data_IF_937253231483
#
_entry.id   IF_937253231483
#
_cell.length_a   1.000
_cell.length_b   1.000
_cell.length_c   1.000
_cell.angle_alpha   90.00
_cell.angle_beta   90.00
_cell.angle_gamma   90.00
#
_symmetry.space_group_name_H-M   'P 1'
#
loop_
_entity.id
_entity.type
_entity.pdbx_description
1 polymer ?
#
# COMPACT_ATOMS: atom_id res chain seq x y z
N UNK A 1 -1.59 -9.56 3.33
CA UNK A 1 -0.52 -10.57 3.58
C UNK A 1 0.46 -9.52 2.23
N UNK A 2 1.53 -8.99 3.10
CA UNK A 2 1.90 -7.87 2.02
C UNK A 2 3.10 -8.87 1.03
N UNK A 3 3.11 -10.29 1.72
CA UNK A 3 4.01 -11.00 0.53
C UNK A 3 3.27 -11.82 -0.56
N UNK A 4 1.57 -11.83 -0.20
CA UNK A 4 0.57 -12.44 -0.73
C UNK A 4 -0.05 -11.47 -1.88
N UNK A 5 0.64 -11.00 -3.02
CA UNK A 5 0.39 -10.13 -3.91
C UNK A 5 -0.86 -10.38 -5.18
N UNK A 6 -0.57 -11.69 -5.60
CA UNK A 6 -1.51 -12.53 -6.21
C UNK A 6 -2.81 -13.00 -5.44
N UNK A 7 -4.08 -13.28 -6.60
CA UNK A 7 -5.17 -13.90 -5.60
C UNK A 7 -4.86 -15.30 -4.91
N UNK A 8 -5.88 -15.29 -3.97
CA UNK A 8 -5.89 -16.34 -2.88
C UNK A 8 -7.17 -17.16 -3.40
N UNK A 9 -7.50 -18.21 -4.08
CA UNK A 9 -8.10 -19.03 -4.49
C UNK A 9 -9.33 -19.22 -3.58
N UNK A 10 -10.21 -19.68 -3.97
CA UNK A 10 -10.79 -20.63 -3.06
C UNK A 10 -11.53 -19.22 -1.89
N UNK A 11 -10.41 -19.72 -0.76
CA UNK A 11 -10.21 -18.40 0.75
C UNK A 11 -10.50 -17.20 0.18
N UNK A 12 -9.94 -16.62 -0.77
CA UNK A 12 -9.97 -15.32 -0.86
C UNK A 12 -10.94 -14.74 -2.06
N UNK A 13 -11.81 -15.92 -2.03
CA UNK A 13 -13.43 -15.41 -3.33
C UNK A 13 -14.36 -15.37 -1.98
N UNK A 14 -14.11 -14.86 -0.98
CA UNK A 14 -15.17 -14.84 0.04
C UNK A 14 -15.59 -13.67 -0.14
N UNK A 15 -16.96 -13.25 -0.52
CA UNK A 15 -17.61 -12.04 -0.87
C UNK A 15 -17.72 -11.52 0.72
N UNK A 16 -17.33 -9.73 0.41
CA UNK A 16 -17.38 -8.88 1.16
C UNK A 16 -19.04 -7.76 1.52
N UNK A 17 -19.12 -8.49 2.43
CA UNK A 17 -20.36 -7.67 3.53
C UNK A 17 -20.28 -6.62 3.87
N UNK A 18 -21.36 -5.67 3.61
CA UNK A 18 -21.78 -4.60 4.25
C UNK A 18 -21.00 -4.41 5.96
N UNK A 19 -20.58 -3.35 6.42
CA UNK A 19 -20.24 -2.82 7.53
C UNK A 19 -19.42 -3.65 7.89
N UNK A 20 -18.03 -4.14 6.64
CA UNK A 20 -16.72 -4.48 6.70
C UNK A 20 -15.85 -3.68 7.46
N UNK A 21 -14.60 -3.72 8.09
CA UNK A 21 -13.09 -2.89 7.84
C UNK A 21 -12.48 -3.86 7.75
N UNK A 22 -11.43 -4.03 6.43
CA UNK A 22 -10.58 -4.66 6.72
C UNK A 22 -9.24 -3.58 6.37
N UNK A 23 -7.94 -4.33 6.51
CA UNK A 23 -6.48 -4.12 5.92
C UNK A 23 -6.22 -4.34 4.18
N UNK A 24 -5.82 -3.55 4.07
CA UNK A 24 -5.42 -3.38 2.31
C UNK A 24 -4.15 -3.07 2.58
N UNK A 25 -3.42 -4.74 2.35
CA UNK A 25 -1.95 -5.03 2.35
C UNK A 25 -1.30 -4.93 1.14
N UNK A 26 -0.73 -4.10 0.62
CA UNK A 26 0.16 -4.13 -0.62
C UNK A 26 1.16 -3.87 -0.41
N UNK A 27 2.25 -4.48 -1.82
CA UNK A 27 3.90 -4.38 -1.36
C UNK A 27 3.89 -3.83 -3.13
N UNK A 28 4.95 -2.87 -3.52
CA UNK A 28 5.92 -3.40 -4.94
C UNK A 28 7.07 -3.16 -4.68
N UNK A 29 8.09 -4.08 -5.70
CA UNK A 29 9.35 -4.31 -5.48
C UNK A 29 9.47 -3.78 -6.77
N UNK A 30 10.83 -2.67 -6.51
CA UNK A 30 11.08 -1.82 -8.18
C UNK A 30 12.85 -2.02 -7.78
N UNK A 31 13.68 -2.66 -8.84
CA UNK A 31 15.20 -2.47 -8.71
C UNK A 31 15.21 -0.93 -9.06
N UNK A 32 16.24 -0.63 -8.42
CA UNK A 32 16.50 0.88 -8.64
C UNK A 32 18.51 0.85 -8.92
N UNK A 33 18.81 0.98 -10.42
CA UNK A 33 19.90 0.93 -10.91
C UNK A 33 21.12 2.01 -9.82
N UNK A 34 20.93 2.69 -9.95
CA UNK A 34 22.03 3.75 -8.77
C UNK A 34 22.26 3.69 -7.55
N UNK A 35 21.07 2.04 -6.75
CA UNK A 35 21.53 1.83 -5.49
C UNK A 35 21.67 0.38 -5.71
N UNK A 36 21.86 -0.22 -7.03
CA UNK A 36 22.33 -1.46 -7.20
C UNK A 36 21.58 -2.57 -6.51
N UNK A 37 19.92 -2.03 -6.04
CA UNK A 37 19.21 -2.50 -5.49
C UNK A 37 18.13 -3.03 -5.71
N UNK A 38 17.12 -3.95 -5.16
CA UNK A 38 15.45 -4.16 -5.42
C UNK A 38 15.10 -3.17 -3.97
N UNK A 39 14.17 -2.32 -3.74
CA UNK A 39 13.45 -1.55 -3.26
C UNK A 39 11.95 -1.60 -3.04
N UNK A 40 11.93 -2.46 -1.99
CA UNK A 40 10.56 -2.93 -1.77
C UNK A 40 10.01 -2.16 -0.04
N UNK A 41 8.91 -1.55 -1.27
CA UNK A 41 8.06 -0.82 -0.34
C UNK A 41 6.78 -1.26 0.06
N UNK A 42 6.53 -1.57 1.67
CA UNK A 42 5.26 -2.08 1.96
C UNK A 42 4.23 -1.13 2.43
N UNK A 43 2.57 -1.27 2.06
CA UNK A 43 1.21 -0.55 2.49
C UNK A 43 0.66 -1.55 3.17
N UNK A 44 0.27 -0.70 4.42
CA UNK A 44 -1.36 -0.98 4.73
C UNK A 44 -1.84 0.06 5.09
N UNK A 45 -3.28 -0.41 4.31
CA UNK A 45 -3.77 1.01 4.67
C UNK A 45 -5.36 0.28 4.98
N UNK A 46 -6.28 0.71 6.13
CA UNK A 46 -7.85 0.34 6.59
C UNK A 46 -8.97 1.04 5.50
N UNK A 47 -9.60 0.16 4.86
CA UNK A 47 -10.49 0.06 4.52
C UNK A 47 -12.09 -0.06 5.57
N UNK A 48 -12.99 0.52 4.39
CA UNK A 48 -14.15 0.18 4.82
C UNK A 48 -15.03 0.07 3.88
N UNK A 49 -16.50 -1.12 3.69
CA UNK A 49 -17.47 -1.24 2.80
C UNK A 49 -18.52 -1.15 3.66
N UNK A 50 -19.23 0.21 2.94
CA UNK A 50 -20.50 -0.16 4.12
C UNK A 50 -21.60 -0.11 2.22
N UNK A 51 -23.08 0.15 2.73
CA UNK A 51 -24.11 0.56 1.72
C UNK A 51 -23.66 1.57 0.58
N UNK A 52 -23.08 2.60 0.84
CA UNK A 52 -22.68 3.64 0.21
C UNK A 52 -21.50 3.53 -0.33
N UNK A 53 -20.67 2.20 -0.59
CA UNK A 53 -19.46 1.75 -0.94
C UNK A 53 -18.24 1.82 -0.02
N UNK A 54 -17.54 1.99 -0.91
CA UNK A 54 -15.65 1.43 -0.49
C UNK A 54 -14.79 3.13 -0.15
N UNK A 55 -14.65 3.01 1.43
CA UNK A 55 -14.10 4.62 2.09
C UNK A 55 -12.25 3.94 2.72
N UNK A 56 -12.02 4.53 2.44
CA UNK A 56 -9.99 4.80 3.57
C UNK A 56 -10.87 5.39 4.71
N UNK A 57 -10.36 4.31 5.55
CA UNK A 57 -11.04 5.14 7.37
C UNK A 57 -10.62 6.72 7.61
N UNK A 58 -9.13 7.02 7.31
CA UNK A 58 -8.14 7.86 7.21
C UNK A 58 -7.59 8.22 6.43
N UNK A 59 -8.30 8.01 4.68
CA UNK A 59 -7.53 8.50 3.27
C UNK A 59 -6.69 7.59 3.25
N UNK A 60 -5.94 8.33 2.38
CA UNK A 60 -5.21 7.70 1.88
C UNK A 60 -3.29 8.50 1.10
N UNK A 61 -2.34 7.72 1.74
CA UNK A 61 -1.30 8.61 0.77
C UNK A 61 -1.28 8.67 -0.41
N UNK A 62 -1.23 9.80 -1.12
CA UNK A 62 -1.31 10.85 -2.21
C UNK A 62 -0.08 11.28 -2.74
N UNK A 63 1.03 11.91 -1.77
CA UNK A 63 2.35 12.31 -2.11
C UNK A 63 3.09 12.17 -0.86
N UNK A 64 4.19 11.76 -1.37
CA UNK A 64 5.43 11.53 -0.69
C UNK A 64 5.62 12.09 0.57
N UNK A 65 5.86 11.59 1.87
CA UNK A 65 6.22 11.94 3.24
C UNK A 65 7.88 12.00 2.95
N UNK A 66 8.37 13.02 2.62
CA UNK A 66 10.33 13.06 2.52
C UNK A 66 10.28 13.45 3.76
N UNK A 67 11.50 12.71 4.50
CA UNK A 67 11.82 12.46 5.77
C UNK A 67 13.45 13.14 5.49
N UNK A 68 13.75 14.38 5.84
CA UNK A 68 15.16 14.88 5.80
C UNK A 68 14.96 16.23 5.36
N UNK A 69 15.31 17.29 6.22
CA UNK A 69 15.84 18.58 5.70
C UNK A 69 15.99 18.73 3.85
N UNK A 70 15.57 19.50 3.71
CA UNK A 70 16.20 19.71 2.15
C UNK A 70 16.96 20.42 1.56
N UNK A 71 17.80 18.89 1.15
CA UNK A 71 19.65 19.18 1.42
C UNK A 71 19.88 20.02 -0.46
N UNK A 72 19.79 21.27 -0.63
CA UNK A 72 20.39 22.14 -1.66
C UNK A 72 21.91 21.18 -1.66
N UNK A 73 21.92 19.89 -1.78
CA UNK A 73 23.19 18.99 -2.00
C UNK A 73 23.21 17.71 -2.55
N UNK A 74 22.51 17.20 -3.23
CA UNK A 74 22.44 16.14 -4.09
C UNK A 74 22.80 16.50 -5.47
N UNK A 75 24.33 16.88 -5.33
CA UNK A 75 25.52 17.47 -6.56
C UNK A 75 26.41 16.69 -5.93
N UNK A 76 26.61 15.76 -7.06
CA UNK A 76 27.41 14.52 -7.32
C UNK A 76 27.77 12.99 -6.57
#
# INVERSE_FOLDING_TARGET
>A
MWDSQGGVPFTGDYPLQYNTAYAIELNTTVYVEEWEKDIRIMLEVPGFFGENGFRYINGRLKEFLLVGSKQTGLED
#
